data_IF_797607327740
#
_entry.id   IF_797607327740
#
_cell.length_a   1.000
_cell.length_b   1.000
_cell.length_c   1.000
_cell.angle_alpha   90.00
_cell.angle_beta   90.00
_cell.angle_gamma   90.00
#
_symmetry.space_group_name_H-M   'P 1'
#
loop_
_entity.id
_entity.type
_entity.pdbx_description
1 polymer ?
#
# COMPACT_ATOMS: atom_id res chain seq x y z
N UNK A 1 0.00 22.63 14.74
CA UNK A 1 0.44 21.48 14.22
C UNK A 1 -0.54 20.95 13.14
N UNK A 2 -1.10 20.98 12.38
CA UNK A 2 -2.23 21.35 11.77
C UNK A 2 -2.80 19.47 10.86
N UNK A 3 -4.18 19.15 11.86
CA UNK A 3 -4.56 17.93 11.15
C UNK A 3 -5.69 18.68 10.46
N UNK A 4 -5.55 18.73 9.39
CA UNK A 4 -6.57 18.78 8.03
C UNK A 4 -7.36 17.22 7.70
N UNK A 5 -8.50 17.18 8.49
CA UNK A 5 -9.87 16.54 7.54
C UNK A 5 -9.81 15.49 6.74
N UNK A 6 -10.59 14.63 6.76
CA UNK A 6 -10.96 14.14 6.04
C UNK A 6 -12.45 13.38 6.85
N UNK A 7 -13.42 13.85 7.53
CA UNK A 7 -14.26 13.53 8.62
C UNK A 7 -15.58 12.40 7.75
N UNK A 8 -14.97 11.31 7.52
CA UNK A 8 -15.96 9.90 7.05
C UNK A 8 -15.62 8.95 8.36
N UNK A 9 -15.99 8.67 9.02
CA UNK A 9 -16.11 7.03 10.07
C UNK A 9 -14.62 6.13 9.49
N UNK A 10 -13.92 6.16 9.55
CA UNK A 10 -12.72 5.03 10.56
C UNK A 10 -11.73 5.37 9.49
N UNK A 11 -10.48 4.64 9.75
CA UNK A 11 -9.35 4.75 8.91
C UNK A 11 -9.31 4.29 7.40
N UNK A 12 -9.37 6.02 6.10
CA UNK A 12 -9.20 5.24 5.12
C UNK A 12 -9.09 3.40 4.50
N UNK A 13 -9.98 2.94 4.09
CA UNK A 13 -9.77 1.74 3.14
C UNK A 13 -9.19 1.66 2.10
N UNK A 14 -9.71 2.79 1.32
CA UNK A 14 -9.16 2.98 -0.26
C UNK A 14 -8.65 4.44 -0.16
N UNK A 15 -7.81 4.37 -1.17
CA UNK A 15 -6.44 5.79 -1.49
C UNK A 15 -6.74 5.99 -2.61
N UNK A 16 -6.71 6.75 -3.28
CA UNK A 16 -6.69 7.37 -4.91
C UNK A 16 -5.22 7.49 -4.86
N UNK A 17 -5.31 6.61 -5.98
CA UNK A 17 -3.20 6.34 -6.36
C UNK A 17 -2.80 7.64 -6.51
N UNK A 18 -3.39 8.82 -6.83
CA UNK A 18 -2.82 10.01 -6.53
C UNK A 18 -2.18 11.07 -5.24
N UNK A 19 -3.11 10.13 -4.31
CA UNK A 19 -2.71 11.12 -3.23
C UNK A 19 -1.81 10.00 -1.93
N UNK A 20 -1.20 8.61 -2.94
CA UNK A 20 -0.14 8.21 -2.18
C UNK A 20 1.22 8.42 -2.57
N UNK A 21 2.43 8.41 -1.43
CA UNK A 21 3.84 8.45 -1.88
C UNK A 21 4.63 7.59 -1.55
N UNK A 22 5.58 7.71 -1.13
CA UNK A 22 6.64 6.68 -0.71
C UNK A 22 6.44 6.99 0.73
N UNK A 23 5.49 8.23 1.33
CA UNK A 23 5.34 8.09 3.23
C UNK A 23 4.76 7.06 3.40
N UNK A 24 3.47 6.50 2.09
CA UNK A 24 2.60 6.01 2.42
C UNK A 24 2.68 4.23 1.90
N UNK A 25 4.02 4.11 2.44
CA UNK A 25 4.80 2.49 1.87
C UNK A 25 4.10 2.02 3.39
N UNK A 26 3.64 2.11 4.31
CA UNK A 26 2.81 1.11 5.96
C UNK A 26 1.41 1.06 5.06
N UNK A 27 0.79 1.97 4.72
CA UNK A 27 -0.73 2.04 4.53
C UNK A 27 -0.87 1.39 3.33
N UNK A 28 -0.70 1.45 1.98
CA UNK A 28 -0.63 0.90 1.16
C UNK A 28 0.53 -0.58 0.18
N UNK A 29 1.76 -0.45 0.90
CA UNK A 29 2.57 -1.28 0.59
C UNK A 29 3.44 -0.93 -0.45
N UNK A 30 4.61 -1.02 -0.61
CA UNK A 30 5.82 -0.86 -1.44
C UNK A 30 5.21 -1.05 -2.92
N UNK A 31 4.48 -1.37 -3.72
CA UNK A 31 4.08 -1.35 -5.01
C UNK A 31 3.04 -0.06 -5.22
N UNK A 32 1.88 0.20 -4.21
CA UNK A 32 1.20 1.52 -4.15
C UNK A 32 1.86 2.64 -4.47
N UNK A 33 2.87 2.61 -3.39
CA UNK A 33 3.97 3.83 -3.28
C UNK A 33 4.75 4.18 -4.16
N UNK A 34 5.76 2.74 -5.16
CA UNK A 34 6.02 2.73 -5.99
C UNK A 34 5.13 3.04 -7.63
N UNK A 35 4.15 2.94 -7.42
CA UNK A 35 3.11 2.71 -8.57
C UNK A 35 2.66 4.25 -9.09
N UNK A 36 2.59 5.16 -7.92
CA UNK A 36 2.52 6.88 -8.05
C UNK A 36 3.91 7.25 -8.21
N UNK A 37 4.87 6.78 -7.85
CA UNK A 37 6.29 7.60 -8.16
C UNK A 37 6.35 7.74 -9.53
N UNK A 38 5.91 6.26 -10.33
CA UNK A 38 6.02 6.38 -11.80
C UNK A 38 5.37 7.33 -12.32
N UNK A 39 4.18 7.37 -11.79
CA UNK A 39 2.99 7.93 -12.22
C UNK A 39 3.35 9.79 -12.53
N UNK A 40 4.44 10.69 -11.64
CA UNK A 40 5.24 11.20 -11.02
C UNK A 40 5.83 11.71 -12.17
N UNK A 41 6.93 10.49 -13.25
CA UNK A 41 7.55 10.44 -14.27
C UNK A 41 7.50 11.04 -15.89
N UNK A 42 8.00 12.24 -16.26
CA UNK A 42 7.36 12.60 -17.60
C UNK A 42 7.49 11.34 -18.31
N UNK A 43 6.64 11.57 -19.42
CA UNK A 43 6.62 10.31 -20.18
C UNK A 43 5.79 8.51 -19.93
N UNK A 44 5.32 8.63 -18.79
CA UNK A 44 5.11 7.47 -18.25
C UNK A 44 4.01 7.94 -17.89
N UNK A 45 2.94 7.23 -18.31
CA UNK A 45 1.57 6.67 -17.94
C UNK A 45 0.88 6.27 -16.74
N UNK A 46 0.46 5.79 -16.12
CA UNK A 46 -0.05 4.87 -15.08
C UNK A 46 -1.69 5.55 -15.29
N UNK A 47 -2.32 4.45 -15.30
CA UNK A 47 -4.23 4.18 -15.44
C UNK A 47 -4.42 4.82 -14.10
N UNK A 48 -5.27 5.84 -14.30
CA UNK A 48 -6.24 5.92 -12.92
C UNK A 48 -6.70 4.49 -12.21
N UNK A 49 -6.55 4.87 -10.62
CA UNK A 49 -6.91 3.39 -9.18
C UNK A 49 -6.75 4.09 -8.28
N UNK A 50 -6.92 3.25 -7.68
CA UNK A 50 -7.01 3.10 -5.70
C UNK A 50 -5.98 1.81 -5.75
N UNK A 51 -6.28 2.49 -4.22
CA UNK A 51 -5.30 1.05 -3.34
C UNK A 51 -5.93 1.11 -2.29
N UNK A 52 -6.22 -0.48 -2.10
CA UNK A 52 -6.81 -0.95 -0.74
C UNK A 52 -5.31 -0.74 0.32
N UNK A 53 -6.25 -0.57 1.49
CA UNK A 53 -4.81 -0.05 2.61
C UNK A 53 -4.46 -1.18 3.72
N UNK A 54 -3.50 -1.20 3.70
CA UNK A 54 -3.03 -2.60 4.94
C UNK A 54 -3.79 -2.63 6.00
N UNK A 55 -4.61 -1.06 6.76
CA UNK A 55 -5.64 -1.52 7.70
C UNK A 55 -7.16 -2.32 6.84
N UNK A 56 -7.66 -2.14 6.11
CA UNK A 56 -8.64 -3.05 5.58
C UNK A 56 -8.29 -4.23 4.95
N UNK A 57 -7.38 -4.99 4.58
CA UNK A 57 -6.11 -5.94 4.40
C UNK A 57 -6.72 -6.81 6.14
N UNK A 58 -5.83 -6.12 6.94
CA UNK A 58 -5.80 -6.60 8.47
C UNK A 58 -7.40 -7.26 9.04
N UNK A 59 -8.25 -6.02 8.52
CA UNK A 59 -9.31 -6.34 9.49
C UNK A 59 -10.06 -7.23 8.71
N UNK A 60 -10.08 -7.39 6.94
CA UNK A 60 -10.78 -8.73 6.31
C UNK A 60 -10.22 -9.67 6.96
N UNK A 61 -8.96 -9.58 6.86
CA UNK A 61 -7.93 -11.39 7.27
C UNK A 61 -8.35 -11.83 8.73
N UNK A 62 -8.58 -10.73 9.26
CA UNK A 62 -9.03 -11.12 10.94
C UNK A 62 -10.35 -11.38 11.10
N UNK A 63 -11.08 -11.23 10.16
CA UNK A 63 -12.61 -11.43 10.28
C UNK A 63 -13.52 -12.92 9.45
N UNK A 64 -11.97 -13.01 8.49
CA UNK A 64 -12.01 -14.55 7.58
C UNK A 64 -11.07 -15.70 8.62
N UNK A 65 -12.03 -16.90 8.55
CA UNK A 65 -11.24 -18.18 9.32
C UNK A 65 -10.42 -18.53 8.24
N UNK A 66 -9.63 -17.95 7.31
CA UNK A 66 -8.70 -18.43 6.32
C UNK A 66 -7.08 -18.86 7.38
N UNK A 67 -7.56 -20.33 7.43
CA UNK A 67 -6.61 -21.25 7.91
C UNK A 67 -4.88 -20.80 7.14
N UNK A 68 -4.34 -20.92 8.32
CA UNK A 68 -3.10 -20.48 8.98
C UNK A 68 -1.53 -20.54 7.74
N UNK A 69 -1.89 -20.81 6.23
CA UNK A 69 -0.63 -20.58 5.40
C UNK A 69 -0.46 -19.45 4.49
N UNK A 70 -0.56 -18.53 5.25
CA UNK A 70 -0.33 -17.05 4.70
C UNK A 70 0.46 -16.27 5.73
N UNK A 71 1.28 -16.55 6.67
CA UNK A 71 1.85 -15.68 7.25
C UNK A 71 2.81 -14.75 6.42
N UNK A 72 2.93 -13.46 6.57
CA UNK A 72 3.73 -12.64 6.07
C UNK A 72 5.13 -13.16 5.82
N UNK A 73 5.69 -14.09 4.24
CA UNK A 73 6.88 -14.07 4.86
C UNK A 73 7.94 -13.09 5.10
N UNK A 74 8.70 -13.42 5.81
CA UNK A 74 9.65 -12.56 6.02
C UNK A 74 10.42 -12.28 5.00
N UNK A 75 10.64 -10.88 3.85
CA UNK A 75 11.65 -10.46 3.19
C UNK A 75 12.91 -10.95 3.43
N UNK A 76 13.77 -12.00 3.39
CA UNK A 76 15.00 -12.68 3.74
C UNK A 76 15.55 -12.73 2.60
N UNK A 77 16.67 -12.71 2.42
CA UNK A 77 17.65 -12.57 0.99
C UNK A 77 17.39 -12.63 -0.19
N UNK A 78 17.28 -10.96 -0.81
CA UNK A 78 18.19 -10.87 -1.98
C UNK A 78 19.55 -11.60 -2.12
N UNK A 79 19.73 -12.78 -2.72
CA UNK A 79 20.96 -13.46 -2.85
C UNK A 79 21.90 -12.71 -3.60
N UNK A 80 23.08 -12.07 -2.95
CA UNK A 80 24.04 -11.49 -3.39
C UNK A 80 25.43 -12.64 -4.40
N UNK A 81 24.66 -12.10 -5.73
CA UNK A 81 25.57 -13.07 -6.62
C UNK A 81 26.85 -12.79 -6.91
N UNK A 82 27.72 -13.64 -6.40
CA UNK A 82 29.34 -13.51 -6.53
C UNK A 82 29.29 -12.95 -8.24
N UNK A 83 30.55 -12.43 -7.98
CA UNK A 83 31.16 -12.15 -9.51
C UNK A 83 32.19 -13.35 -10.08
#
# INVERSE_FOLDING_TARGET
MEEQIFEVAGPAHVLDLREVDRTCIEVVGGKGANLEELAKLEGIRVPDGFCVSTTAFKQVMGATQIGESGAPRSTTEATRRPR
#
